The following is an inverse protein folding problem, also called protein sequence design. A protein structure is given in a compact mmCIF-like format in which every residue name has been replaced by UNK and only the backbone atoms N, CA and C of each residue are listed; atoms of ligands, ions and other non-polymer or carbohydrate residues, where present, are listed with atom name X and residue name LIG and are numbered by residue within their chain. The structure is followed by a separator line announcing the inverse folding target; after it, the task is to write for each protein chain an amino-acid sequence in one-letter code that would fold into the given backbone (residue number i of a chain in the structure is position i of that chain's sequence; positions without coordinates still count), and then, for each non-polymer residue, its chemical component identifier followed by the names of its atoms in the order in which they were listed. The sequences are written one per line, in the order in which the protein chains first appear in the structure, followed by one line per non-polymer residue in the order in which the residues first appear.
data_IF_945465157094
#
_entry.id   IF_945465157094
#
_cell.length_a   1.000
_cell.length_b   1.000
_cell.length_c   1.000
_cell.angle_alpha   90.00
_cell.angle_beta   90.00
_cell.angle_gamma   90.00
#
_symmetry.space_group_name_H-M   'P 1'
#
loop_
_entity.id
_entity.type
_entity.pdbx_description
1 polymer ?
#
# COMPACT_ATOMS: atom_id res chain seq x y z
N UNK A 1 -47.11 -0.17 17.45
CA UNK A 1 -46.00 -0.84 16.82
C UNK A 1 -46.16 -2.09 17.16
N UNK A 2 -46.55 -3.28 16.35
CA UNK A 2 -47.13 -4.53 16.02
C UNK A 2 -45.34 -5.40 16.48
N UNK A 3 -45.96 -6.74 17.03
CA UNK A 3 -44.90 -8.03 16.89
C UNK A 3 -44.26 -7.99 15.59
N UNK A 4 -44.93 -7.98 14.60
CA UNK A 4 -44.51 -8.22 13.13
C UNK A 4 -43.20 -6.69 12.62
N UNK A 5 -43.48 -5.74 13.03
CA UNK A 5 -43.01 -4.22 12.77
C UNK A 5 -41.36 -4.25 13.52
N UNK A 6 -41.70 -4.99 15.08
CA UNK A 6 -40.47 -4.98 15.99
C UNK A 6 -39.25 -5.98 15.31
N UNK A 7 -40.00 -6.86 14.56
CA UNK A 7 -39.08 -7.91 14.24
C UNK A 7 -38.30 -7.50 12.38
N UNK A 8 -38.93 -6.71 12.15
CA UNK A 8 -38.16 -6.27 10.87
C UNK A 8 -37.61 -5.09 11.16
N UNK A 9 -37.74 -4.21 12.20
CA UNK A 9 -37.19 -2.59 12.36
C UNK A 9 -36.23 -2.76 13.21
N UNK A 10 -35.88 -3.92 14.13
CA UNK A 10 -34.51 -3.70 15.10
C UNK A 10 -33.25 -4.40 13.97
N UNK A 11 -33.59 -5.12 13.25
CA UNK A 11 -32.38 -5.52 12.27
C UNK A 11 -31.90 -4.94 11.30
N UNK A 12 -33.00 -4.06 11.38
CA UNK A 12 -32.38 -2.61 10.13
C UNK A 12 -32.27 -1.41 10.67
N UNK A 13 -32.46 -1.04 11.80
CA UNK A 13 -32.00 -0.44 12.79
C UNK A 13 -30.35 -0.39 13.54
N UNK A 14 -30.09 -1.96 13.77
CA UNK A 14 -29.24 -2.63 13.82
C UNK A 14 -27.93 -2.26 12.61
N UNK A 15 -28.38 -2.87 11.65
CA UNK A 15 -27.66 -2.88 10.27
C UNK A 15 -27.36 -1.27 10.05
N UNK A 16 -28.20 -0.26 10.40
CA UNK A 16 -28.21 0.76 9.57
C UNK A 16 -27.11 1.62 10.80
N UNK A 17 -27.04 0.98 11.92
CA UNK A 17 -26.21 1.83 13.00
C UNK A 17 -24.93 1.11 13.06
N UNK A 18 -24.78 -0.10 12.62
CA UNK A 18 -22.99 -0.97 12.43
C UNK A 18 -22.75 -0.53 11.05
N UNK A 19 -23.65 0.33 10.02
CA UNK A 19 -23.02 0.74 8.78
C UNK A 19 -22.77 2.54 9.01
N UNK A 20 -23.49 2.74 9.94
CA UNK A 20 -23.11 3.98 10.56
C UNK A 20 -21.70 4.26 11.19
N UNK A 21 -21.80 3.38 12.04
CA UNK A 21 -20.57 3.09 13.19
C UNK A 21 -19.69 2.12 12.48
N UNK A 22 -19.75 2.15 11.41
CA UNK A 22 -17.96 1.90 10.31
C UNK A 22 -16.96 2.71 10.66
N UNK A 23 -16.30 2.34 11.11
CA UNK A 23 -14.75 3.80 11.08
C UNK A 23 -14.88 4.21 10.02
N UNK A 24 -15.19 5.54 10.04
CA UNK A 24 -15.53 6.50 8.70
C UNK A 24 -13.79 6.62 8.06
N UNK A 25 -14.00 6.91 6.76
CA UNK A 25 -12.28 6.71 5.98
C UNK A 25 -10.99 7.68 6.68
N UNK A 26 -10.34 6.93 7.49
CA UNK A 26 -9.23 7.64 7.58
C UNK A 26 -9.06 9.07 7.29
N UNK A 27 -8.98 9.84 8.86
CA UNK A 27 -9.22 10.82 8.64
C UNK A 27 -7.68 11.66 8.16
N UNK A 28 -8.34 11.85 6.84
CA UNK A 28 -6.39 12.12 5.78
C UNK A 28 -5.99 13.39 6.46
N UNK A 29 -5.20 13.31 7.92
CA UNK A 29 -4.40 14.66 8.07
C UNK A 29 -3.09 14.99 6.77
N UNK A 30 -3.98 15.75 5.62
CA UNK A 30 -2.94 16.27 5.17
C UNK A 30 -2.11 17.43 5.59
N UNK A 31 -0.94 17.18 5.74
CA UNK A 31 0.18 18.36 5.93
C UNK A 31 0.80 18.80 4.36
N UNK A 32 0.82 19.57 4.31
CA UNK A 32 1.08 20.66 3.00
C UNK A 32 2.77 21.51 4.09
N UNK A 33 3.62 20.74 3.34
CA UNK A 33 4.74 21.09 4.36
C UNK A 33 5.70 21.26 3.02
N UNK A 34 7.15 22.17 2.68
CA UNK A 34 8.36 21.97 1.73
C UNK A 34 9.28 21.40 2.18
N UNK A 35 9.23 20.94 3.54
CA UNK A 35 10.45 20.12 4.29
C UNK A 35 9.43 19.14 5.21
N UNK A 36 9.91 18.17 5.15
CA UNK A 36 9.20 17.23 6.36
C UNK A 36 10.42 16.97 7.42
N UNK A 37 11.34 17.43 8.00
CA UNK A 37 12.43 16.87 9.01
C UNK A 37 11.91 16.10 10.30
N UNK A 38 12.23 14.74 10.09
CA UNK A 38 12.03 14.52 11.44
C UNK A 38 13.49 13.24 11.79
N UNK A 39 13.19 12.95 13.52
CA UNK A 39 14.48 12.03 13.56
C UNK A 39 13.52 9.90 13.44
N UNK A 40 12.02 10.32 13.30
CA UNK A 40 11.46 9.20 12.80
C UNK A 40 10.00 9.14 12.04
N UNK A 41 9.71 8.91 11.25
CA UNK A 41 8.81 8.40 10.25
C UNK A 41 7.86 7.23 10.85
N UNK A 42 6.66 7.69 10.93
CA UNK A 42 6.16 5.84 11.07
C UNK A 42 4.66 6.01 10.30
N UNK A 43 4.79 5.28 9.55
CA UNK A 43 3.55 5.04 8.54
C UNK A 43 3.87 3.37 7.87
N UNK A 44 2.21 3.58 7.37
CA UNK A 44 2.59 2.15 6.69
C UNK A 44 2.76 2.02 5.15
N UNK A 45 2.46 3.16 4.65
CA UNK A 45 3.53 3.56 3.25
C UNK A 45 3.80 4.60 3.00
N UNK A 46 4.96 4.96 2.04
CA UNK A 46 5.41 5.79 2.08
C UNK A 46 5.23 6.10 0.42
N UNK A 47 4.61 7.32 -0.46
CA UNK A 47 4.38 6.85 -1.95
C UNK A 47 4.92 8.28 -2.16
N UNK A 48 6.25 8.51 -3.35
CA UNK A 48 6.24 9.82 -4.04
C UNK A 48 5.93 10.19 -5.14
N UNK A 49 4.85 10.86 -5.73
CA UNK A 49 4.28 10.98 -6.61
C UNK A 49 4.55 12.15 -7.20
N UNK A 50 5.01 12.13 -8.49
CA UNK A 50 4.77 13.54 -9.82
C UNK A 50 3.77 14.33 -9.88
N UNK A 51 3.40 15.52 -10.68
CA UNK A 51 2.56 16.28 -10.30
C UNK A 51 1.38 15.82 -11.33
N UNK A 52 1.66 14.78 -12.11
CA UNK A 52 1.02 14.17 -13.24
C UNK A 52 0.31 12.76 -12.50
N UNK A 53 0.61 12.57 -11.48
CA UNK A 53 -0.09 11.36 -10.77
C UNK A 53 0.67 10.14 -11.18
N UNK A 54 2.22 10.32 -11.53
CA UNK A 54 3.10 9.44 -11.48
C UNK A 54 3.95 8.70 -10.10
N UNK A 55 3.47 7.55 -10.02
CA UNK A 55 4.56 7.03 -8.97
C UNK A 55 5.92 6.67 -9.01
N UNK A 56 7.04 7.82 -8.18
CA UNK A 56 8.37 7.81 -8.91
C UNK A 56 8.71 6.49 -7.64
N UNK A 57 8.38 6.55 -6.48
CA UNK A 57 8.69 5.70 -5.28
C UNK A 57 7.44 5.61 -4.21
N UNK A 58 7.77 3.84 -4.27
CA UNK A 58 6.83 2.94 -3.58
C UNK A 58 7.40 2.39 -2.15
N UNK A 59 7.23 2.66 -1.09
CA UNK A 59 7.48 2.27 -0.04
C UNK A 59 6.45 1.64 0.62
N UNK A 60 6.42 0.15 1.01
CA UNK A 60 4.59 -0.08 1.82
C UNK A 60 4.94 -1.54 1.51
N UNK A 61 4.05 -1.81 1.89
CA UNK A 61 3.43 -3.20 1.45
C UNK A 61 2.80 -3.41 0.35
N UNK A 62 3.19 -4.62 -0.31
CA UNK A 62 2.82 -5.18 -1.48
C UNK A 62 1.53 -5.63 -1.42
N UNK A 63 0.58 -5.01 -2.53
CA UNK A 63 -0.51 -5.81 -2.84
C UNK A 63 -0.79 -7.65 -2.73
N UNK A 64 -1.79 -7.81 -2.03
CA UNK A 64 -1.93 -9.09 -2.24
C UNK A 64 -1.51 -10.22 -0.92
N UNK A 65 -0.34 -9.51 -0.01
CA UNK A 65 -0.46 -9.94 1.04
C UNK A 65 1.16 -10.26 1.24
N UNK A 66 2.04 -9.53 0.51
CA UNK A 66 3.63 -10.01 0.13
C UNK A 66 4.18 -9.20 1.51
N UNK A 67 5.34 -9.14 1.42
CA UNK A 67 6.56 -8.37 2.64
C UNK A 67 6.42 -6.92 2.32
N UNK A 68 7.46 -6.22 3.10
CA UNK A 68 7.37 -4.52 2.70
C UNK A 68 8.20 -4.75 1.28
N UNK A 69 7.85 -3.79 0.97
CA UNK A 69 8.72 -3.51 -0.55
C UNK A 69 9.46 -2.03 -0.34
N UNK A 70 10.10 -1.80 -1.71
CA UNK A 70 10.62 -0.65 -1.84
C UNK A 70 10.96 -0.47 -3.31
N UNK A 71 10.08 0.37 -4.13
CA UNK A 71 9.76 0.15 -5.55
C UNK A 71 9.98 1.76 -5.97
N UNK A 72 11.34 1.46 -6.86
CA UNK A 72 11.94 2.61 -7.61
C UNK A 72 11.61 2.74 -8.82
N UNK A 73 10.42 3.69 -9.35
CA UNK A 73 10.29 3.78 -10.93
C UNK A 73 10.96 4.96 -11.86
N UNK A 74 10.65 4.66 -12.80
CA UNK A 74 11.39 5.78 -14.23
C UNK A 74 9.94 6.97 -14.45
N UNK A 75 10.36 7.63 -15.11
CA UNK A 75 9.16 8.63 -15.64
C UNK A 75 8.26 7.97 -16.21
N UNK A 76 8.28 6.64 -16.41
CA UNK A 76 6.61 6.30 -16.82
C UNK A 76 5.56 5.25 -16.26
N UNK A 77 6.63 5.42 -14.66
CA UNK A 77 5.92 4.63 -13.58
C UNK A 77 6.52 3.24 -13.49
N UNK A 78 6.77 2.75 -14.34
CA UNK A 78 7.71 1.53 -14.47
C UNK A 78 8.86 0.89 -13.48
N UNK A 79 8.75 -0.01 -13.31
CA UNK A 79 9.56 -0.76 -12.27
C UNK A 79 10.87 0.00 -12.17
N UNK A 80 12.10 0.02 -11.83
CA UNK A 80 14.26 0.17 -12.38
C UNK A 80 14.23 -0.59 -11.32
N UNK A 81 14.37 -0.59 -10.15
CA UNK A 81 14.37 -0.94 -9.09
C UNK A 81 13.86 -1.73 -8.14
N UNK A 82 13.86 -2.78 -7.39
CA UNK A 82 13.14 -3.27 -6.21
C UNK A 82 13.47 -4.24 -5.30
N UNK A 83 13.50 -3.72 -4.32
CA UNK A 83 13.95 -4.39 -2.64
C UNK A 83 13.11 -4.73 -1.89
N UNK A 84 12.69 -6.45 -1.63
CA UNK A 84 11.78 -6.83 -0.69
C UNK A 84 11.45 -7.96 -1.43
N UNK A 85 10.23 -8.31 -0.53
CA UNK A 85 9.31 -9.64 -0.60
C UNK A 85 8.35 -9.31 -1.62
N UNK A 86 7.90 -10.50 -2.80
CA UNK A 86 7.04 -10.50 -3.45
C UNK A 86 5.89 -11.66 -2.60
N UNK A 87 4.67 -11.61 -2.97
CA UNK A 87 3.40 -12.17 -2.39
C UNK A 87 3.72 -13.41 -2.14
N UNK A 88 4.50 -14.26 -3.35
CA UNK A 88 4.77 -15.44 -3.48
C UNK A 88 5.65 -16.24 -2.64
N UNK A 89 6.66 -14.93 -2.13
CA UNK A 89 7.76 -15.02 -1.93
C UNK A 89 8.41 -15.30 -0.46
N UNK A 90 9.21 -16.19 0.28
CA UNK A 90 9.65 -16.47 1.59
C UNK A 90 10.90 -15.12 2.03
N UNK A 91 11.57 -14.83 0.90
CA UNK A 91 13.24 -14.39 0.80
C UNK A 91 12.77 -12.85 0.28
N UNK A 92 13.53 -11.98 0.50
CA UNK A 92 13.62 -10.78 0.02
C UNK A 92 14.65 -10.75 -0.82
N UNK A 93 14.81 -10.28 -2.02
CA UNK A 93 15.53 -9.90 -2.84
C UNK A 93 15.84 -8.45 -3.20
N UNK A 94 16.73 -8.66 -4.28
CA UNK A 94 16.89 -7.10 -5.18
C UNK A 94 16.77 -7.29 -6.61
N UNK A 95 15.59 -7.02 -7.47
CA UNK A 95 15.19 -6.62 -8.53
C UNK A 95 15.62 -5.89 -9.75
N UNK A 96 16.36 -6.13 -10.54
CA UNK A 96 16.68 -4.40 -11.41
C UNK A 96 15.76 -4.87 -12.71
N UNK A 97 15.23 -4.40 -13.53
CA UNK A 97 13.97 -4.06 -14.65
C UNK A 97 14.96 -3.63 -15.80
N UNK A 98 14.39 -3.79 -16.91
CA UNK A 98 14.87 -3.26 -18.13
C UNK A 98 13.96 -1.54 -18.42
N UNK A 99 14.27 -1.00 -19.23
CA UNK A 99 13.00 0.39 -19.86
C UNK A 99 11.76 -0.16 -20.32
N UNK A 100 11.49 -1.58 -20.20
CA UNK A 100 10.55 -2.47 -20.73
C UNK A 100 9.51 -2.70 -19.08
N UNK A 101 10.04 -2.13 -18.14
CA UNK A 101 9.81 -3.21 -16.82
C UNK A 101 9.63 -4.50 -16.50
N UNK A 102 10.58 -5.31 -17.32
CA UNK A 102 10.82 -6.39 -17.11
C UNK A 102 11.93 -6.94 -16.64
N UNK A 103 11.95 -8.09 -15.40
CA UNK A 103 12.86 -8.62 -15.19
C UNK A 103 14.32 -8.71 -15.59
N UNK A 104 15.18 -7.86 -15.28
CA UNK A 104 16.61 -8.28 -16.10
C UNK A 104 17.99 -8.92 -14.75
N UNK A 105 17.71 -8.68 -13.61
CA UNK A 105 18.69 -9.51 -12.69
C UNK A 105 17.67 -9.33 -11.70
N UNK A 106 18.34 -10.50 -10.62
CA UNK A 106 18.43 -10.57 -9.10
C UNK A 106 19.64 -10.61 -8.59
N UNK A 107 19.73 -10.13 -7.21
CA UNK A 107 20.31 -10.58 -6.05
C UNK A 107 19.35 -10.55 -4.99
N UNK A 108 19.67 -12.32 -4.78
CA UNK A 108 18.71 -12.86 -4.08
C UNK A 108 19.41 -13.35 -2.42
N UNK A 109 21.14 -13.48 -2.53
CA UNK A 109 22.09 -13.68 -1.45
C UNK A 109 22.63 -14.98 -1.38
N UNK A 110 21.54 -16.04 -2.26
CA UNK A 110 21.92 -17.56 -2.29
C UNK A 110 22.88 -17.68 -3.48
N UNK A 111 24.35 -17.11 -3.23
CA UNK A 111 25.37 -17.66 -4.10
C UNK A 111 25.29 -18.92 -4.06
N UNK A 112 25.26 -19.84 -4.77
CA UNK A 112 25.54 -21.40 -5.43
C UNK A 112 26.83 -21.77 -4.55
N UNK A 113 26.67 -22.26 -3.68
CA UNK A 113 28.15 -23.22 -3.71
C UNK A 113 27.97 -24.36 -4.04
#
# INVERSE_FOLDING_TARGET
MTSRERWTVYPLLLLAIGLAMRPGEESQLEIRTELLSSSTVRCREILIESDDGTVLLHMGRVVDGGGGRIEVKDAAGENTVAIGTRPDEALGRIEFFDTEGRLKTVLDGLDEE
#
